data_IF_893578959917
#
_entry.id   IF_893578959917
#
_cell.length_a   1.000
_cell.length_b   1.000
_cell.length_c   1.000
_cell.angle_alpha   90.00
_cell.angle_beta   90.00
_cell.angle_gamma   90.00
#
_symmetry.space_group_name_H-M   'P 1'
#
loop_
_entity.id
_entity.type
_entity.pdbx_description
1 polymer ?
#
# COMPACT_ATOMS: atom_id res chain seq x y z
N UNK A 1 -10.10 -18.15 -0.62
CA UNK A 1 -11.48 -17.60 -0.69
C UNK A 1 -12.48 -18.67 -0.33
N UNK A 2 -13.34 -18.48 0.71
CA UNK A 2 -14.62 -19.45 1.16
C UNK A 2 -15.21 -19.49 -0.53
N UNK A 3 -15.11 -20.43 -1.11
CA UNK A 3 -16.04 -20.67 -2.15
C UNK A 3 -17.46 -21.02 -2.17
N UNK A 4 -18.46 -21.18 -3.11
CA UNK A 4 -20.07 -21.21 -2.80
C UNK A 4 -20.58 -22.84 -2.46
N UNK A 5 -19.24 -23.63 -2.76
CA UNK A 5 -19.43 -24.93 -2.61
C UNK A 5 -19.19 -25.14 -0.92
N UNK A 6 -18.18 -24.26 -0.51
CA UNK A 6 -17.92 -24.15 1.18
C UNK A 6 -18.73 -23.69 2.04
N UNK A 7 -19.54 -23.04 1.15
CA UNK A 7 -20.65 -22.07 1.77
C UNK A 7 -21.68 -23.01 2.41
N UNK A 8 -21.86 -24.20 1.34
CA UNK A 8 -23.06 -24.56 1.39
C UNK A 8 -22.70 -26.49 2.31
N UNK A 9 -21.50 -26.56 2.33
CA UNK A 9 -20.92 -27.40 3.35
C UNK A 9 -21.06 -27.15 4.52
N UNK A 10 -20.62 -25.78 5.04
CA UNK A 10 -20.48 -25.01 6.35
C UNK A 10 -21.94 -25.44 6.62
N UNK A 11 -22.83 -25.20 5.81
CA UNK A 11 -24.59 -24.57 6.42
C UNK A 11 -24.90 -25.94 6.72
N UNK A 12 -24.37 -26.99 5.64
CA UNK A 12 -25.07 -28.31 6.08
C UNK A 12 -24.62 -28.95 7.02
N UNK A 13 -23.37 -28.85 6.95
CA UNK A 13 -22.80 -29.18 8.37
C UNK A 13 -23.47 -28.47 10.11
N UNK A 14 -23.80 -27.54 10.01
CA UNK A 14 -24.69 -27.09 10.95
C UNK A 14 -26.11 -27.34 11.13
N UNK A 15 -26.56 -27.97 10.04
CA UNK A 15 -27.68 -28.86 10.13
C UNK A 15 -28.85 -27.65 9.48
N UNK A 16 -28.86 -26.59 8.81
CA UNK A 16 -29.27 -25.60 8.79
C UNK A 16 -29.93 -25.31 7.47
N UNK A 17 -31.45 -24.92 7.16
CA UNK A 17 -31.91 -25.07 5.56
C UNK A 17 -31.45 -23.65 4.98
N UNK A 18 -31.66 -23.73 3.49
CA UNK A 18 -31.38 -22.43 2.59
C UNK A 18 -32.67 -21.62 3.24
N UNK A 19 -33.63 -21.65 3.57
CA UNK A 19 -34.39 -21.12 4.39
C UNK A 19 -34.67 -20.24 5.69
N UNK A 20 -34.19 -21.23 6.68
CA UNK A 20 -33.69 -21.02 7.74
C UNK A 20 -32.36 -20.15 7.52
N UNK A 21 -31.43 -20.49 6.80
CA UNK A 21 -30.10 -19.70 6.86
C UNK A 21 -30.64 -17.99 6.17
N UNK A 22 -31.86 -18.15 5.04
CA UNK A 22 -31.72 -16.96 4.89
C UNK A 22 -32.83 -15.61 6.31
N UNK A 23 -33.38 -16.36 6.48
CA UNK A 23 -34.11 -15.50 8.05
C UNK A 23 -33.66 -15.46 9.42
N UNK A 24 -32.16 -16.12 9.22
CA UNK A 24 -30.94 -15.96 10.06
C UNK A 24 -30.36 -14.53 9.75
N UNK A 25 -30.17 -14.54 8.42
CA UNK A 25 -29.26 -13.29 8.19
C UNK A 25 -29.62 -11.97 7.50
N UNK A 26 -31.37 -12.34 7.67
CA UNK A 26 -32.17 -11.54 7.05
C UNK A 26 -32.18 -10.47 5.84
N UNK A 27 -32.40 -12.31 4.43
CA UNK A 27 -32.40 -11.79 3.45
C UNK A 27 -33.28 -12.71 2.58
N UNK A 28 -33.43 -12.76 0.94
CA UNK A 28 -33.90 -13.53 0.54
C UNK A 28 -33.33 -14.87 0.42
N UNK A 29 -34.42 -16.06 0.33
CA UNK A 29 -33.65 -17.23 -0.43
C UNK A 29 -32.59 -17.39 -1.38
N UNK A 30 -33.51 -16.93 -2.42
CA UNK A 30 -32.62 -16.62 -3.49
C UNK A 30 -31.17 -15.95 -3.56
N UNK A 31 -30.87 -14.96 -2.57
CA UNK A 31 -29.55 -14.25 -2.38
C UNK A 31 -28.56 -15.68 -1.29
N UNK A 32 -28.83 -16.63 -1.03
CA UNK A 32 -28.40 -18.06 0.12
C UNK A 32 -28.45 -18.60 -1.46
N UNK A 33 -29.02 -18.82 -2.56
CA UNK A 33 -28.74 -19.76 -3.63
C UNK A 33 -27.76 -19.04 -4.53
N UNK A 34 -27.63 -18.10 -4.63
CA UNK A 34 -26.64 -17.40 -5.63
C UNK A 34 -25.19 -17.16 -4.64
N UNK A 35 -25.00 -17.21 -3.34
CA UNK A 35 -24.09 -17.17 -2.97
C UNK A 35 -23.62 -18.85 -2.98
N UNK A 36 -24.31 -19.93 -2.54
CA UNK A 36 -23.78 -20.88 -2.70
C UNK A 36 -23.66 -21.46 -4.32
N UNK A 37 -24.21 -20.97 -5.09
CA UNK A 37 -23.84 -20.99 -6.44
C UNK A 37 -22.63 -20.37 -6.85
N UNK A 38 -21.82 -19.41 -6.24
CA UNK A 38 -20.90 -18.51 -6.64
C UNK A 38 -21.37 -17.09 -7.55
N UNK A 39 -22.68 -16.74 -7.77
CA UNK A 39 -23.23 -16.11 -8.98
C UNK A 39 -22.82 -14.46 -8.27
N UNK A 40 -23.01 -14.58 -7.10
CA UNK A 40 -22.75 -13.47 -5.99
C UNK A 40 -21.95 -13.93 -5.42
N UNK A 41 -21.04 -13.07 -4.34
CA UNK A 41 -19.76 -13.07 -3.08
C UNK A 41 -21.23 -12.36 -1.82
N UNK A 42 -20.94 -12.96 -0.89
CA UNK A 42 -21.41 -11.77 0.27
C UNK A 42 -20.30 -10.89 0.93
N UNK A 43 -20.29 -10.34 1.15
CA UNK A 43 -20.25 -9.09 2.00
C UNK A 43 -19.50 -9.51 3.39
N UNK A 44 -18.50 -8.81 3.53
CA UNK A 44 -17.47 -9.57 4.88
C UNK A 44 -18.47 -9.96 5.92
N UNK A 45 -19.03 -8.46 6.09
CA UNK A 45 -20.35 -8.88 6.95
C UNK A 45 -21.35 -9.76 7.27
N UNK A 46 -21.66 -9.76 6.40
CA UNK A 46 -23.16 -10.98 5.78
C UNK A 46 -22.40 -12.88 6.00
N UNK A 47 -21.04 -12.71 5.19
CA UNK A 47 -19.85 -13.90 5.75
C UNK A 47 -19.61 -14.24 7.61
N UNK A 48 -19.52 -12.99 8.26
CA UNK A 48 -19.09 -13.48 9.76
C UNK A 48 -20.41 -13.47 9.99
N UNK A 49 -21.55 -12.85 9.90
CA UNK A 49 -22.94 -13.49 10.10
C UNK A 49 -23.11 -15.17 9.90
N UNK A 50 -23.05 -14.90 8.98
CA UNK A 50 -23.11 -17.05 8.50
C UNK A 50 -22.57 -18.03 9.21
N UNK A 51 -20.96 -17.75 8.90
CA UNK A 51 -20.22 -18.54 9.69
C UNK A 51 -20.16 -18.54 11.46
N UNK A 52 -20.87 -17.07 12.22
CA UNK A 52 -20.90 -16.91 13.54
C UNK A 52 -22.67 -18.13 13.56
N UNK A 53 -23.85 -17.91 12.67
CA UNK A 53 -24.81 -18.88 12.32
C UNK A 53 -24.72 -20.35 12.87
N UNK A 54 -23.38 -20.38 11.89
CA UNK A 54 -23.03 -21.83 11.96
C UNK A 54 -22.07 -22.41 12.97
N UNK A 55 -21.90 -21.32 14.14
CA UNK A 55 -21.07 -21.82 14.91
C UNK A 55 -19.85 -22.18 14.97
N UNK A 56 -19.00 -21.70 13.89
CA UNK A 56 -17.74 -22.18 13.84
C UNK A 56 -17.22 -21.42 14.35
N UNK A 57 -16.12 -21.68 15.36
CA UNK A 57 -15.24 -20.64 15.84
C UNK A 57 -14.58 -19.81 15.49
N UNK A 58 -14.72 -18.51 15.72
CA UNK A 58 -14.70 -17.22 15.08
C UNK A 58 -13.05 -16.39 15.72
N UNK A 59 -12.64 -17.06 17.08
CA UNK A 59 -11.89 -16.64 17.78
C UNK A 59 -10.37 -16.87 16.85
N UNK A 60 -9.92 -18.21 16.07
CA UNK A 60 -8.93 -18.14 15.16
C UNK A 60 -8.75 -16.90 13.85
N UNK A 61 -9.86 -17.00 13.15
CA UNK A 61 -10.16 -16.04 12.51
C UNK A 61 -9.78 -14.22 13.10
N UNK A 62 -10.15 -13.68 14.29
CA UNK A 62 -10.49 -12.91 15.21
C UNK A 62 -8.75 -12.37 15.29
N UNK A 63 -8.42 -14.07 15.82
CA UNK A 63 -6.81 -13.39 15.66
C UNK A 63 -5.90 -13.45 14.87
N UNK A 64 -6.04 -14.00 13.93
CA UNK A 64 -5.41 -13.69 12.48
C UNK A 64 -5.39 -12.74 11.96
N UNK A 65 -6.86 -11.73 12.36
CA UNK A 65 -7.21 -10.70 11.92
C UNK A 65 -6.19 -9.43 12.75
N UNK A 66 -6.60 -9.98 13.95
CA UNK A 66 -5.60 -8.97 15.25
C UNK A 66 -3.97 -9.24 14.82
N UNK A 67 -3.24 -10.02 14.85
CA UNK A 67 -2.50 -9.95 14.32
C UNK A 67 -1.44 -9.35 13.01
N UNK A 68 -2.40 -9.66 11.90
CA UNK A 68 -2.09 -8.93 10.89
C UNK A 68 -2.32 -7.37 11.21
N UNK A 69 -3.67 -6.79 11.65
CA UNK A 69 -3.40 -5.42 12.19
C UNK A 69 -2.12 -4.75 13.14
N UNK A 70 -1.80 -5.90 13.93
CA UNK A 70 -0.66 -5.93 14.83
C UNK A 70 0.76 -5.11 14.05
N UNK A 71 0.81 -6.41 13.39
CA UNK A 71 2.12 -6.43 12.53
C UNK A 71 2.28 -5.22 11.55
N UNK A 72 0.93 -5.06 10.67
CA UNK A 72 0.87 -3.79 10.02
C UNK A 72 1.06 -2.10 10.86
N UNK A 73 0.27 -2.49 11.88
CA UNK A 73 0.78 -1.12 13.11
C UNK A 73 2.05 -1.52 14.04
N UNK A 74 3.22 -2.58 13.61
CA UNK A 74 4.19 -2.80 14.05
C UNK A 74 4.60 -1.58 12.93
N UNK A 75 4.88 -2.23 11.58
CA UNK A 75 4.94 -1.09 10.27
C UNK A 75 5.08 0.11 10.38
N UNK A 76 4.17 0.42 10.82
CA UNK A 76 3.40 1.99 10.91
C UNK A 76 3.78 2.82 12.12
N UNK A 77 4.15 1.80 13.39
CA UNK A 77 5.07 2.29 14.84
C UNK A 77 6.65 2.67 14.70
N UNK A 78 7.36 2.22 13.69
CA UNK A 78 8.56 2.65 13.11
C UNK A 78 9.01 4.03 13.00
N UNK A 79 7.68 4.53 12.29
CA UNK A 79 7.56 5.92 12.48
C UNK A 79 8.06 6.51 13.51
N UNK A 80 8.18 6.19 14.83
CA UNK A 80 8.70 7.06 16.13
C UNK A 80 10.25 6.87 15.71
N UNK A 81 10.98 5.90 15.08
CA UNK A 81 12.65 5.95 15.10
C UNK A 81 12.99 7.58 14.49
N UNK A 82 13.94 8.33 15.10
CA UNK A 82 14.60 8.78 13.83
C UNK A 82 14.91 8.93 12.34
N UNK A 83 14.62 9.90 11.41
CA UNK A 83 13.81 9.87 10.36
C UNK A 83 15.44 9.36 9.40
N UNK A 84 17.05 9.67 9.79
CA UNK A 84 17.72 8.18 9.63
C UNK A 84 17.71 6.89 9.52
N UNK A 85 17.10 6.54 10.78
CA UNK A 85 17.09 4.89 11.41
C UNK A 85 16.09 4.63 9.80
N UNK A 86 14.87 5.17 9.91
CA UNK A 86 14.13 4.64 9.47
C UNK A 86 14.15 4.78 7.43
N UNK A 87 15.27 5.55 6.86
CA UNK A 87 15.91 5.67 5.72
C UNK A 87 16.19 4.38 5.56
N UNK A 88 17.39 3.56 6.20
CA UNK A 88 17.88 2.94 6.36
C UNK A 88 16.76 1.29 6.45
N UNK A 89 16.28 1.35 6.86
CA UNK A 89 14.98 0.50 7.07
C UNK A 89 14.26 0.61 5.83
N UNK A 90 13.77 1.54 5.29
CA UNK A 90 13.06 1.34 4.37
C UNK A 90 13.75 1.10 2.92
N UNK A 91 14.98 1.09 2.96
CA UNK A 91 15.84 1.17 1.50
C UNK A 91 16.76 -0.19 1.65
N UNK A 92 16.35 -0.90 2.95
CA UNK A 92 16.74 -2.59 3.23
C UNK A 92 15.19 -3.50 2.79
N UNK A 93 14.08 -2.82 2.95
CA UNK A 93 12.97 -3.41 2.71
C UNK A 93 13.14 -3.36 1.34
N UNK A 94 12.90 -2.40 0.54
CA UNK A 94 13.03 -2.24 -0.94
C UNK A 94 13.87 -3.34 -1.32
N UNK A 95 15.23 -3.51 -1.12
CA UNK A 95 16.46 -4.21 -1.41
C UNK A 95 16.02 -5.92 -1.37
N UNK A 96 15.12 -6.28 -0.38
CA UNK A 96 14.62 -7.59 -0.14
C UNK A 96 13.51 -8.01 -1.01
N UNK A 97 12.86 -6.77 -1.64
CA UNK A 97 11.86 -7.10 -2.64
C UNK A 97 12.47 -7.35 -3.84
N UNK A 98 13.68 -6.44 -3.88
CA UNK A 98 14.66 -7.23 -5.36
C UNK A 98 14.88 -8.19 -5.11
N UNK A 99 15.63 -8.83 -4.45
CA UNK A 99 15.98 -9.77 -4.31
C UNK A 99 14.69 -11.12 -4.54
N UNK A 100 14.11 -10.61 -3.43
CA UNK A 100 12.65 -11.64 -3.69
C UNK A 100 12.27 -11.80 -4.91
N UNK A 101 11.94 -10.71 -5.92
CA UNK A 101 11.54 -10.80 -7.68
C UNK A 101 13.02 -11.44 -8.26
N UNK A 102 14.06 -11.38 -8.01
CA UNK A 102 15.11 -12.13 -8.68
C UNK A 102 14.89 -13.51 -8.40
N UNK A 103 15.47 -13.87 -7.01
CA UNK A 103 14.62 -15.41 -6.62
C UNK A 103 13.74 -16.21 -7.39
N UNK A 104 12.56 -15.64 -7.46
CA UNK A 104 11.33 -16.01 -7.69
C UNK A 104 11.06 -15.79 -9.25
N UNK A 105 12.25 -15.51 -10.03
CA UNK A 105 12.15 -14.79 -11.17
C UNK A 105 10.66 -14.21 -11.80
N UNK A 106 10.32 -13.65 -10.84
CA UNK A 106 9.69 -12.36 -11.24
C UNK A 106 10.46 -11.12 -11.42
N UNK A 107 10.74 -10.61 -12.66
CA UNK A 107 11.49 -9.38 -13.03
C UNK A 107 10.49 -8.07 -13.16
N UNK A 108 9.18 -8.42 -13.41
CA UNK A 108 8.46 -6.90 -12.80
C UNK A 108 9.05 -6.43 -11.50
N UNK A 109 8.54 -6.99 -10.05
CA UNK A 109 8.45 -7.05 -9.13
C UNK A 109 10.40 -6.33 -8.43
N UNK A 110 10.90 -7.73 -9.20
CA UNK A 110 12.73 -7.08 -8.98
C UNK A 110 12.60 -5.28 -9.69
N UNK A 111 12.46 -5.28 -10.99
CA UNK A 111 12.73 -3.91 -11.27
C UNK A 111 11.58 -2.65 -10.80
N UNK A 112 10.69 -3.31 -10.68
CA UNK A 112 10.11 -1.90 -9.36
C UNK A 112 10.81 -1.47 -8.39
N UNK A 113 10.91 -2.79 -7.71
CA UNK A 113 11.86 -2.33 -6.39
C UNK A 113 13.26 -1.76 -6.53
N UNK A 114 13.72 -1.79 -7.49
CA UNK A 114 14.64 -1.63 -7.78
C UNK A 114 14.91 -0.09 -7.78
N UNK A 115 13.89 0.71 -9.12
CA UNK A 115 13.93 1.53 -9.68
C UNK A 115 13.24 2.83 -8.50
N UNK A 116 12.49 2.48 -7.59
CA UNK A 116 12.25 2.97 -6.31
C UNK A 116 13.50 2.97 -4.88
N UNK A 117 14.38 2.00 -4.96
CA UNK A 117 15.49 2.37 -4.50
C UNK A 117 16.57 2.97 -4.86
N UNK A 118 17.02 2.88 -6.27
CA UNK A 118 17.70 3.82 -6.68
C UNK A 118 17.14 5.30 -6.74
N UNK A 119 15.97 5.42 -6.61
CA UNK A 119 14.97 6.74 -6.57
C UNK A 119 15.32 7.31 -5.60
N UNK A 120 15.14 6.71 -4.15
CA UNK A 120 15.35 6.71 -2.82
C UNK A 120 16.96 7.59 -2.69
N UNK A 121 17.46 6.42 -3.00
CA UNK A 121 19.09 6.94 -2.79
C UNK A 121 19.62 8.17 -3.07
N UNK A 122 19.10 8.28 -4.87
CA UNK A 122 19.64 9.33 -5.75
C UNK A 122 19.29 10.83 -4.92
N UNK A 123 17.62 10.48 -4.55
CA UNK A 123 17.24 11.97 -3.63
C UNK A 123 18.06 12.06 -2.49
N UNK A 124 17.80 11.21 -1.28
CA UNK A 124 18.95 10.88 0.22
C UNK A 124 20.42 11.70 -0.54
N UNK A 125 20.85 11.14 -1.13
CA UNK A 125 22.61 11.88 -1.49
C UNK A 125 22.06 13.23 -2.35
N UNK A 126 21.94 13.34 -2.90
CA UNK A 126 21.46 15.13 -3.69
C UNK A 126 20.77 15.74 -2.52
N UNK A 127 20.19 15.69 -1.45
CA UNK A 127 19.51 16.14 -0.28
C UNK A 127 20.77 16.63 0.50
N UNK A 128 21.58 16.04 0.64
CA UNK A 128 22.87 16.04 1.32
C UNK A 128 23.77 17.06 0.40
N UNK A 129 24.34 16.77 -0.67
CA UNK A 129 24.67 17.79 -1.70
C UNK A 129 23.97 19.56 -1.71
N UNK A 130 22.54 19.12 -1.82
CA UNK A 130 22.18 20.42 -1.99
C UNK A 130 22.17 21.30 -0.35
N UNK A 131 22.16 20.86 0.46
CA UNK A 131 22.29 21.47 1.91
C UNK A 131 23.17 22.25 1.89
N UNK A 132 24.47 21.12 1.94
CA UNK A 132 25.86 21.67 1.89
C UNK A 132 26.20 23.09 1.20
N UNK A 133 25.44 22.88 -0.20
CA UNK A 133 25.90 23.93 -1.08
C UNK A 133 24.97 24.89 -0.84
N UNK A 134 23.51 25.13 -0.86
CA UNK A 134 22.76 26.52 0.08
C UNK A 134 23.40 26.87 1.02
N UNK A 135 23.13 25.87 1.99
CA UNK A 135 23.94 26.82 3.13
C UNK A 135 25.58 27.50 3.14
N UNK A 136 26.24 27.20 1.90
CA UNK A 136 27.13 28.27 1.63
C UNK A 136 26.69 29.41 0.85
N UNK A 137 25.74 29.42 0.27
CA UNK A 137 25.21 30.47 -0.43
C UNK A 137 24.25 31.89 0.34
N UNK A 138 24.16 30.72 1.33
CA UNK A 138 23.08 32.16 2.50
C UNK A 138 22.47 31.23 3.53
N UNK A 139 22.42 32.21 4.36
CA UNK A 139 21.56 31.57 5.77
C UNK A 139 20.24 32.08 6.32
N UNK A 140 19.62 32.23 4.60
CA UNK A 140 17.92 32.48 5.20
C UNK A 140 17.19 31.11 5.07
N UNK A 141 16.93 30.81 6.16
CA UNK A 141 16.18 28.99 6.84
C UNK A 141 14.94 29.35 5.32
N UNK A 142 14.70 30.48 5.34
CA UNK A 142 13.36 30.52 4.02
C UNK A 142 13.56 29.73 2.67
N UNK A 143 14.98 30.71 2.47
CA UNK A 143 15.33 30.28 1.15
C UNK A 143 15.95 29.04 1.34
N UNK A 144 16.53 28.22 2.44
CA UNK A 144 17.06 26.80 2.49
C UNK A 144 15.67 25.88 2.60
N UNK A 145 14.66 26.46 3.27
CA UNK A 145 13.54 25.26 3.07
C UNK A 145 12.79 25.40 1.54
N UNK A 146 12.85 26.38 0.94
CA UNK A 146 12.11 26.58 -0.56
C UNK A 146 12.31 25.90 -1.37
N UNK A 147 13.90 25.63 -1.50
CA UNK A 147 14.93 24.74 -2.33
C UNK A 147 14.85 23.62 -2.12
N UNK A 148 14.93 23.48 -0.43
CA UNK A 148 14.97 21.64 -0.16
C UNK A 148 13.03 20.76 -1.02
N UNK A 149 12.10 21.87 -0.54
CA UNK A 149 11.08 21.13 -1.07
C UNK A 149 10.82 21.10 -2.22
N UNK A 150 11.30 22.10 -2.91
CA UNK A 150 10.95 22.64 -4.41
C UNK A 150 12.11 21.03 -5.08
N UNK A 151 13.06 20.59 -4.70
CA UNK A 151 13.85 19.66 -5.31
C UNK A 151 12.76 18.49 -4.53
N UNK A 152 12.49 18.40 -3.76
CA UNK A 152 11.76 17.08 -2.94
C UNK A 152 10.19 16.56 -4.01
N UNK A 153 9.87 18.07 -4.26
CA UNK A 153 8.67 17.37 -5.18
C UNK A 153 9.03 17.34 -6.96
N UNK A 154 10.25 17.88 -7.25
CA UNK A 154 10.67 17.45 -8.44
C UNK A 154 10.72 16.40 -8.55
N UNK A 155 11.74 15.55 -7.35
CA UNK A 155 11.53 14.15 -7.48
C UNK A 155 10.47 13.18 -7.56
N UNK A 156 9.31 13.77 -6.58
CA UNK A 156 8.34 13.18 -6.48
C UNK A 156 7.58 13.09 -7.90
N UNK A 157 7.76 14.34 -8.40
CA UNK A 157 7.27 14.24 -10.02
C UNK A 157 8.05 13.46 -10.76
N UNK A 158 9.17 13.31 -11.28
CA UNK A 158 10.27 12.52 -11.93
C UNK A 158 9.49 11.25 -11.43
N UNK A 159 9.67 10.62 -10.46
CA UNK A 159 8.86 9.39 -9.75
C UNK A 159 8.05 9.26 -10.60
N UNK A 160 6.77 10.25 -10.42
CA UNK A 160 5.53 10.01 -11.15
C UNK A 160 5.55 9.42 -12.98
N UNK A 161 6.19 10.35 -13.61
CA UNK A 161 6.04 10.46 -14.97
C UNK A 161 7.00 8.81 -14.87
N UNK A 162 8.18 8.61 -14.43
CA UNK A 162 8.81 7.27 -14.69
C UNK A 162 7.94 6.11 -14.50
N UNK A 163 7.52 6.31 -13.58
CA UNK A 163 6.43 5.24 -13.24
C UNK A 163 5.31 5.07 -14.41
N UNK A 164 4.73 6.23 -15.11
CA UNK A 164 3.38 6.39 -16.10
C UNK A 164 4.28 5.92 -17.23
N UNK A 165 4.96 6.69 -17.47
CA UNK A 165 6.01 5.75 -19.28
C UNK A 165 5.80 4.32 -18.78
N UNK A 166 6.63 3.45 -17.49
CA UNK A 166 6.64 1.99 -17.48
C UNK A 166 5.16 1.55 -17.76
N UNK A 167 4.19 1.77 -17.27
CA UNK A 167 3.15 1.14 -16.91
C UNK A 167 2.60 1.81 -18.61
N UNK A 168 2.93 2.86 -19.38
CA UNK A 168 2.44 2.71 -20.76
C UNK A 168 2.99 1.75 -21.34
N UNK A 169 4.44 1.50 -21.58
CA UNK A 169 5.20 0.87 -22.43
C UNK A 169 4.94 -0.43 -21.89
N UNK A 170 4.38 -1.07 -20.82
CA UNK A 170 3.95 -2.44 -20.63
C UNK A 170 2.77 -2.77 -21.44
N UNK A 171 1.20 -1.83 -21.45
CA UNK A 171 0.56 -1.96 -21.87
C UNK A 171 0.59 -2.53 -23.30
N UNK A 172 1.41 -1.78 -24.10
CA UNK A 172 1.41 -2.09 -25.97
C UNK A 172 2.90 -3.37 -25.62
N UNK A 173 3.32 -4.33 -24.81
CA UNK A 173 3.84 -5.75 -25.02
C UNK A 173 3.18 -6.31 -24.59
N UNK A 174 2.41 -6.89 -23.89
CA UNK A 174 1.66 -8.05 -23.34
C UNK A 174 0.28 -8.22 -22.60
N UNK A 175 0.13 -9.15 -22.46
CA UNK A 175 -1.66 -9.82 -22.09
C UNK A 175 -1.40 -9.97 -20.89
N UNK A 176 -1.40 -8.53 -20.04
CA UNK A 176 -1.36 -8.12 -18.05
C UNK A 176 -1.92 -9.08 -17.66
N UNK A 177 -1.70 -9.43 -16.67
CA UNK A 177 -2.04 -10.24 -15.59
C UNK A 177 -2.74 -9.21 -14.61
N UNK A 178 -3.91 -9.21 -14.76
CA UNK A 178 -5.03 -7.65 -14.33
C UNK A 178 -5.17 -6.89 -13.05
N UNK A 179 -4.52 -8.30 -12.17
CA UNK A 179 -4.12 -8.07 -10.34
C UNK A 179 -2.87 -7.37 -10.43
N UNK A 180 -1.72 -7.76 -10.93
CA UNK A 180 -0.78 -7.07 -10.66
C UNK A 180 -0.44 -5.58 -11.76
N UNK A 181 -1.16 -5.34 -12.25
CA UNK A 181 -1.37 -4.25 -13.60
C UNK A 181 -2.09 -3.03 -12.73
N UNK A 182 -2.85 -3.55 -11.64
CA UNK A 182 -3.72 -2.84 -10.54
C UNK A 182 -3.06 -2.17 -9.56
N UNK A 183 -1.95 -2.87 -9.12
CA UNK A 183 -0.94 -2.66 -7.74
C UNK A 183 -0.11 -1.85 -8.78
N UNK A 184 0.61 -1.87 -10.16
CA UNK A 184 1.67 -0.62 -10.37
C UNK A 184 0.63 0.06 -10.84
N UNK A 185 -0.62 0.46 -10.95
CA UNK A 185 -0.73 1.88 -11.15
C UNK A 185 -1.43 2.63 -10.06
N UNK A 186 -1.35 2.29 -8.73
CA UNK A 186 -1.39 2.90 -7.92
C UNK A 186 0.38 3.44 -7.55
N UNK A 187 0.90 3.14 -7.91
CA UNK A 187 2.58 3.89 -7.77
C UNK A 187 2.63 5.17 -8.08
N UNK A 188 2.04 5.43 -9.16
CA UNK A 188 2.31 6.61 -9.92
C UNK A 188 1.31 7.48 -8.83
N UNK A 189 0.22 6.89 -8.50
CA UNK A 189 -0.48 7.99 -7.07
C UNK A 189 0.06 8.03 -6.21
N UNK A 190 0.86 7.23 -5.44
CA UNK A 190 1.12 7.32 -4.10
C UNK A 190 2.50 8.41 -4.51
N UNK A 191 3.27 8.31 -5.81
CA UNK A 191 3.97 9.78 -5.94
C UNK A 191 3.33 11.08 -6.15
N UNK A 192 1.97 11.34 -6.68
CA UNK A 192 0.96 11.99 -6.34
C UNK A 192 0.56 12.53 -5.43
N UNK A 193 0.40 11.69 -4.41
CA UNK A 193 0.44 12.01 -2.75
C UNK A 193 1.79 13.21 -2.26
N UNK A 194 2.80 12.31 -2.65
CA UNK A 194 3.67 12.83 -1.96
C UNK A 194 4.37 13.83 -2.71
N UNK A 195 4.32 14.23 -3.58
CA UNK A 195 4.18 15.69 -4.33
C UNK A 195 3.78 16.82 -3.73
N UNK A 196 1.83 15.66 -3.40
CA UNK A 196 0.89 17.02 -2.97
C UNK A 196 1.23 17.55 -1.37
N UNK A 197 1.72 16.27 -0.35
CA UNK A 197 1.96 17.08 0.66
C UNK A 197 2.89 17.68 0.83
N UNK A 198 4.58 17.38 0.29
CA UNK A 198 5.23 18.31 0.13
C UNK A 198 5.23 19.86 -0.62
N UNK A 199 3.87 19.76 -1.20
CA UNK A 199 3.61 21.32 -1.82
C UNK A 199 3.02 21.98 -0.65
N UNK A 200 1.88 20.86 0.40
CA UNK A 200 1.52 22.01 1.19
C UNK A 200 1.99 22.17 2.70
N UNK A 201 2.90 21.45 2.52
CA UNK A 201 4.11 21.93 3.39
C UNK A 201 5.04 22.85 3.46
N UNK A 202 5.31 23.23 1.70
CA UNK A 202 6.01 24.21 1.49
C UNK A 202 5.12 25.40 1.83
N UNK A 203 4.04 25.55 1.12
CA UNK A 203 3.19 26.35 1.47
C UNK A 203 2.63 26.65 2.97
N UNK A 204 2.78 26.16 4.05
CA UNK A 204 2.05 25.99 5.26
C UNK A 204 3.43 27.04 6.27
N UNK A 205 5.03 26.18 5.66
CA UNK A 205 6.08 26.93 5.95
C UNK A 205 6.25 28.35 5.46
N UNK A 206 6.01 28.26 4.10
CA UNK A 206 6.00 29.60 3.92
C UNK A 206 5.23 30.73 4.60
N UNK A 207 3.52 30.47 4.86
CA UNK A 207 3.17 31.32 5.43
C UNK A 207 3.47 31.74 6.66
N UNK A 208 3.70 30.99 7.58
CA UNK A 208 4.32 30.62 9.16
C UNK A 208 5.41 31.89 9.16
N UNK A 209 5.97 31.28 8.13
CA UNK A 209 7.32 32.05 8.20
C UNK A 209 7.32 33.87 7.91
N UNK A 210 6.45 33.94 7.20
CA UNK A 210 5.95 35.35 6.46
C UNK A 210 5.13 36.65 7.55
N UNK A 211 4.03 35.85 7.49
CA UNK A 211 3.15 36.44 8.33
C UNK A 211 2.44 35.98 9.97
N UNK A 212 3.26 34.48 10.22
CA UNK A 212 3.27 33.95 11.53
C UNK A 212 1.53 33.45 11.94
N UNK A 213 1.34 32.90 10.98
CA UNK A 213 0.24 32.65 11.21
C UNK A 213 -0.35 31.30 10.56
N UNK A 214 -0.81 30.66 12.16
CA UNK A 214 -0.71 29.25 12.19
C UNK A 214 -1.99 28.35 12.22
N UNK A 215 -2.91 28.67 11.03
CA UNK A 215 -4.14 28.31 10.35
C UNK A 215 -3.81 27.10 10.16
N UNK A 216 -2.94 26.61 9.32
CA UNK A 216 -2.55 25.44 8.74
C UNK A 216 -1.40 24.39 9.55
N UNK A 217 -0.98 24.70 11.09
CA UNK A 217 -0.04 23.50 11.33
C UNK A 217 -0.45 21.87 11.28
N UNK A 218 -1.24 21.85 11.04
CA UNK A 218 -1.30 20.17 10.82
C UNK A 218 -0.75 20.01 9.65
N UNK A 219 -0.19 20.46 8.89
CA UNK A 219 1.08 20.24 7.40
C UNK A 219 2.33 19.83 8.32
N UNK A 220 2.75 21.19 8.74
CA UNK A 220 3.78 21.35 9.56
C UNK A 220 3.91 20.65 10.65
N UNK A 221 3.36 20.02 11.52
CA UNK A 221 3.29 18.86 12.73
C UNK A 221 2.47 17.53 12.21
N UNK A 222 2.64 17.56 11.37
CA UNK A 222 2.21 15.99 11.08
C UNK A 222 3.30 15.72 9.46
N UNK A 223 4.24 16.50 9.38
CA UNK A 223 4.23 16.11 7.83
C UNK A 223 5.25 15.02 7.41
N UNK A 224 6.40 15.26 8.98
CA UNK A 224 7.32 12.99 8.63
C UNK A 224 5.83 12.15 8.61
N UNK A 225 4.54 12.33 9.54
CA UNK A 225 3.88 11.02 9.44
C UNK A 225 3.29 11.00 8.04
N UNK A 226 3.01 11.86 7.19
CA UNK A 226 2.44 11.71 5.99
C UNK A 226 3.17 11.36 5.12
N UNK A 227 4.65 11.90 5.32
CA UNK A 227 5.61 11.30 4.56
C UNK A 227 5.79 9.79 4.12
N UNK A 228 5.75 9.27 5.83
CA UNK A 228 5.43 7.89 6.30
C UNK A 228 4.62 7.02 5.85
N UNK A 229 3.47 7.80 5.53
CA UNK A 229 2.48 6.93 5.38
C UNK A 229 2.59 6.50 3.31
N UNK A 230 3.02 7.35 2.68
CA UNK A 230 3.41 7.60 1.42
C UNK A 230 4.56 6.37 1.48
N UNK A 231 6.06 5.97 2.03
CA UNK A 231 6.81 5.07 2.09
C UNK A 231 6.18 4.22 2.54
N UNK A 232 5.35 3.92 3.62
CA UNK A 232 4.12 2.60 3.93
C UNK A 232 3.48 2.31 2.70
N UNK A 233 3.23 3.06 1.98
CA UNK A 233 1.74 2.52 0.50
C UNK A 233 2.59 1.77 -0.46
N UNK A 234 3.92 2.37 -0.63
CA UNK A 234 5.14 1.87 -2.00
C UNK A 234 5.40 0.24 -1.02
N UNK A 235 5.50 0.07 0.25
CA UNK A 235 6.00 -0.86 0.83
C UNK A 235 4.94 -1.65 0.63
N UNK A 236 3.46 -1.44 1.10
CA UNK A 236 2.37 -2.51 1.09
C UNK A 236 1.92 -2.42 -0.39
N UNK A 237 2.33 -2.05 -1.54
CA UNK A 237 1.67 -2.21 -2.85
C UNK A 237 2.95 -3.26 -3.19
N UNK A 238 4.27 -2.86 -3.07
CA UNK A 238 4.67 -4.15 -3.06
C UNK A 238 5.14 -5.83 -2.50
N UNK A 239 4.82 -5.81 -0.98
CA UNK A 239 3.76 -6.60 -0.26
C UNK A 239 2.95 -7.51 -1.25
N UNK A 240 1.85 -6.68 -1.78
CA UNK A 240 0.85 -6.86 -2.55
C UNK A 240 0.83 -7.94 -3.74
N UNK A 241 1.99 -7.22 -4.28
CA UNK A 241 2.27 -7.88 -5.76
C UNK A 241 3.20 -9.19 -5.38
N UNK A 242 3.79 -9.59 -4.24
CA UNK A 242 4.43 -10.25 -3.98
C UNK A 242 3.44 -11.26 -4.11
N UNK A 243 2.79 -11.01 -3.02
CA UNK A 243 1.23 -11.95 -2.07
C UNK A 243 0.50 -12.22 -3.41
N UNK A 244 0.15 -11.73 -4.40
CA UNK A 244 -0.40 -12.09 -5.56
C UNK A 244 0.31 -12.89 -6.48
N UNK A 245 1.61 -12.79 -6.64
CA UNK A 245 2.23 -13.81 -7.50
C UNK A 245 2.51 -15.64 -6.48
N UNK A 246 2.93 -15.06 -5.19
CA UNK A 246 2.69 -16.77 -4.52
C UNK A 246 1.57 -16.93 -4.57
N UNK A 247 0.51 -16.81 -4.38
CA UNK A 247 -0.85 -17.19 -5.04
C UNK A 247 -0.92 -18.02 -6.15
N UNK A 248 -0.39 -17.13 -7.30
CA UNK A 248 -0.53 -17.53 -8.66
C UNK A 248 0.56 -19.00 -8.96
N UNK A 249 1.84 -19.09 -8.11
CA UNK A 249 2.41 -20.00 -7.66
C UNK A 249 1.50 -21.33 -7.22
N UNK A 250 1.09 -21.35 -5.78
CA UNK A 250 0.47 -21.98 -5.43
C UNK A 250 -0.55 -22.44 -6.00
N UNK A 251 -1.09 -21.66 -7.22
CA UNK A 251 -2.47 -22.53 -7.68
C UNK A 251 -1.98 -22.83 -9.45
N UNK A 252 -1.15 -22.70 -9.91
CA UNK A 252 -0.84 -23.21 -11.02
C UNK A 252 -0.01 -24.66 -10.66
N UNK A 253 0.55 -24.89 -9.73
CA UNK A 253 0.70 -25.93 -9.32
C UNK A 253 -0.21 -27.22 -8.97
N UNK A 254 -1.43 -26.70 -8.55
CA UNK A 254 -2.64 -27.75 -7.96
C UNK A 254 -3.37 -28.35 -9.68
N UNK A 255 -2.79 -27.63 -10.54
CA UNK A 255 -3.04 -28.34 -12.08
C UNK A 255 -2.57 -29.57 -12.65
N UNK A 256 -1.62 -29.99 -12.00
CA UNK A 256 -0.56 -31.04 -12.14
C UNK A 256 -1.44 -32.26 -11.18
#
# INVERSE_FOLDING_TARGET
MLDGNDLKSVRKNAGISQADMAKKLDCDRRTIINYEQGVCEPKASQLFRWLSVCKIDLKPLAVQLRNIKESAFIFLSLVIISPYIIIYFYISALISFAIYGGIRREKNISCIAFIIASLCTFEFISIGYFDSFISSLTTDDLIIAIFYYSFQITFSIAGYYIFSYRIRKRHQIHIENPKLSLLEKALPKIYIYNSTITTLHLIDFYIDSKYNYTFLSVFYTYYENLVYIGMSLIIFTLAAMVASHEKELKNGNSQC
#
